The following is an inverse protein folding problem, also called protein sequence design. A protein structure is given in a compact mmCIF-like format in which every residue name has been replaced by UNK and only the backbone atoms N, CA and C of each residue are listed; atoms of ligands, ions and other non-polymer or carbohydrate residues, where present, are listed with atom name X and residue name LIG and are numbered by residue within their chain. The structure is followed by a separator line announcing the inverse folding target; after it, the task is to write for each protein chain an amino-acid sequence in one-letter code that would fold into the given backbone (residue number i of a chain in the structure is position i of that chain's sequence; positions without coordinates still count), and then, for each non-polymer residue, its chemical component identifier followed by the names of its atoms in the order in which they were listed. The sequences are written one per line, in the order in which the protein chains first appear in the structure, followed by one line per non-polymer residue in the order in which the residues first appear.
data_IF_426476371827
#
_entry.id   IF_426476371827
#
_cell.length_a   1.000
_cell.length_b   1.000
_cell.length_c   1.000
_cell.angle_alpha   90.00
_cell.angle_beta   90.00
_cell.angle_gamma   90.00
#
_symmetry.space_group_name_H-M   'P 1'
#
loop_
_entity.id
_entity.type
_entity.pdbx_description
1 polymer ?
#
# COMPACT_ATOMS: atom_id res chain seq x y z
N UNK A 1 -18.23 43.37 -8.26
CA UNK A 1 -18.74 41.70 -7.80
C UNK A 1 -18.54 41.05 -8.24
N UNK A 2 -17.18 40.70 -8.12
CA UNK A 2 -15.61 39.24 -8.41
C UNK A 2 -16.59 38.43 -8.43
N UNK A 3 -16.98 37.55 -9.07
CA UNK A 3 -17.12 36.22 -9.17
C UNK A 3 -15.88 34.87 -9.47
N UNK A 4 -15.35 34.98 -8.23
CA UNK A 4 -13.94 33.55 -7.87
C UNK A 4 -15.26 32.51 -8.68
N UNK A 5 -14.35 32.21 -10.08
CA UNK A 5 -14.39 30.60 -10.44
C UNK A 5 -14.08 29.62 -9.44
N UNK A 6 -14.67 28.81 -8.59
CA UNK A 6 -13.70 27.16 -7.81
C UNK A 6 -13.03 26.60 -8.97
N UNK A 7 -11.90 26.07 -8.69
CA UNK A 7 -11.08 24.98 -9.36
C UNK A 7 -11.75 24.00 -8.94
N UNK A 8 -11.96 23.80 -10.55
CA UNK A 8 -12.27 22.12 -10.82
C UNK A 8 -11.33 21.32 -10.84
N UNK A 9 -10.22 21.03 -10.02
CA UNK A 9 -9.19 19.82 -9.80
C UNK A 9 -9.55 19.04 -9.61
N UNK A 10 -10.21 17.81 -8.99
CA UNK A 10 -10.82 17.04 -8.88
C UNK A 10 -11.37 15.68 -9.24
N UNK A 11 -11.92 16.20 -11.04
CA UNK A 11 -12.40 15.32 -11.78
C UNK A 11 -11.95 14.23 -12.26
N UNK A 12 -10.88 14.35 -12.93
CA UNK A 12 -9.63 13.82 -14.02
C UNK A 12 -9.07 13.09 -13.42
N UNK A 13 -9.08 12.90 -12.48
CA UNK A 13 -8.35 11.53 -11.96
C UNK A 13 -9.14 10.21 -11.63
N UNK A 14 -10.05 10.07 -12.18
CA UNK A 14 -10.60 9.30 -11.92
C UNK A 14 -11.13 8.19 -13.49
N UNK A 15 -10.81 8.45 -14.55
CA UNK A 15 -11.05 7.77 -15.65
C UNK A 15 -10.17 6.56 -16.16
N UNK A 16 -8.94 6.15 -15.59
CA UNK A 16 -8.37 5.47 -15.89
C UNK A 16 -7.55 4.50 -14.79
N UNK A 17 -8.09 4.55 -13.71
CA UNK A 17 -7.81 3.85 -12.33
C UNK A 17 -7.90 2.36 -12.66
N UNK A 18 -8.31 1.69 -13.65
CA UNK A 18 -8.40 0.34 -13.93
C UNK A 18 -9.34 -0.16 -12.88
N UNK A 19 -9.34 -1.58 -12.59
CA UNK A 19 -10.26 -2.66 -11.75
C UNK A 19 -9.51 -2.39 -10.53
N UNK A 20 -7.96 -2.71 -10.49
CA UNK A 20 -7.19 -2.04 -9.30
C UNK A 20 -8.06 -0.94 -8.58
N UNK A 21 -8.07 0.11 -8.86
CA UNK A 21 -8.45 1.35 -8.52
C UNK A 21 -9.57 1.74 -7.57
N UNK A 22 -10.47 0.62 -8.53
CA UNK A 22 -11.92 -0.06 -7.93
C UNK A 22 -12.32 -0.68 -7.21
N UNK A 23 -11.09 -1.76 -6.80
CA UNK A 23 -11.38 -2.70 -6.01
C UNK A 23 -10.26 -1.97 -4.34
N UNK A 24 -9.55 -0.92 -4.62
CA UNK A 24 -8.66 -0.13 -3.60
C UNK A 24 -9.79 0.75 -3.01
N UNK A 25 -10.46 1.89 -3.92
CA UNK A 25 -11.36 2.45 -3.26
C UNK A 25 -12.73 2.32 -2.32
N UNK A 26 -13.17 0.62 -2.78
CA UNK A 26 -14.08 -0.15 -2.28
C UNK A 26 -12.89 -0.55 -0.51
N UNK A 27 -11.59 -1.12 -0.82
CA UNK A 27 -10.99 -1.66 0.51
C UNK A 27 -10.83 -0.58 0.87
N UNK A 28 -10.13 0.69 0.88
CA UNK A 28 -9.60 1.83 1.29
C UNK A 28 -10.14 2.30 2.59
N UNK A 29 -11.97 2.47 3.03
CA UNK A 29 -12.91 2.37 4.08
C UNK A 29 -12.18 1.55 4.73
N UNK A 30 -12.15 0.30 4.64
CA UNK A 30 -12.19 -0.57 5.83
C UNK A 30 -10.87 -1.05 6.08
N UNK A 31 -9.99 -0.48 5.21
CA UNK A 31 -7.91 -0.40 5.52
C UNK A 31 -7.83 0.53 6.37
N UNK A 32 -8.90 1.06 7.30
CA UNK A 32 -9.07 2.38 7.98
C UNK A 32 -8.17 1.73 9.88
N UNK A 33 -7.51 2.81 10.42
CA UNK A 33 -7.07 2.39 11.68
C UNK A 33 -8.62 1.57 12.55
N UNK A 34 -9.42 2.37 12.42
CA UNK A 34 -10.19 1.73 13.27
C UNK A 34 -11.17 0.31 13.11
N UNK A 35 -10.99 0.06 12.00
CA UNK A 35 -11.51 -1.66 11.09
C UNK A 35 -10.79 -1.86 10.99
N UNK A 36 -9.55 -2.06 10.98
CA UNK A 36 -7.99 -2.85 10.76
C UNK A 36 -7.99 -3.86 11.45
N UNK A 37 -7.86 -3.50 13.31
CA UNK A 37 -8.22 -4.67 14.10
C UNK A 37 -8.91 -5.63 13.90
N UNK A 38 -10.50 -5.76 12.81
CA UNK A 38 -11.62 -6.51 12.89
C UNK A 38 -11.63 -7.43 12.07
N UNK A 39 -11.05 -6.73 10.85
CA UNK A 39 -11.34 -7.58 9.56
C UNK A 39 -9.81 -8.46 9.22
N UNK A 40 -9.62 -9.40 9.85
CA UNK A 40 -8.38 -10.09 9.27
C UNK A 40 -8.62 -10.44 7.21
N UNK A 41 -9.65 -11.00 7.39
CA UNK A 41 -10.23 -11.03 5.63
C UNK A 41 -9.65 -10.16 4.84
N UNK A 42 -9.99 -8.07 5.29
CA UNK A 42 -9.56 -7.75 4.39
C UNK A 42 -8.22 -7.21 4.06
N UNK A 43 -7.51 -7.85 5.08
CA UNK A 43 -6.13 -7.70 5.20
C UNK A 43 -5.73 -9.15 3.90
N UNK A 44 -5.78 -10.27 4.36
CA UNK A 44 -5.54 -11.28 2.92
C UNK A 44 -6.36 -10.86 1.77
N UNK A 45 -7.30 -10.21 1.76
CA UNK A 45 -7.51 -9.89 0.41
C UNK A 45 -7.08 -8.74 -0.47
N UNK A 46 -6.45 -7.68 0.97
CA UNK A 46 -5.73 -6.59 -0.03
C UNK A 46 -4.62 -7.38 -0.13
N UNK A 47 -3.63 -7.69 0.41
CA UNK A 47 -2.61 -8.80 0.21
C UNK A 47 -2.48 -9.20 -0.78
N UNK A 48 -3.62 -10.38 -1.70
CA UNK A 48 -3.79 -10.96 -2.61
C UNK A 48 -3.78 -10.25 -3.56
N UNK A 49 -4.90 -9.47 -3.31
CA UNK A 49 -5.05 -8.59 -4.87
C UNK A 49 -3.98 -7.62 -5.43
N UNK A 50 -2.80 -7.26 -3.77
CA UNK A 50 -2.03 -6.78 -4.32
C UNK A 50 -0.60 -7.17 -5.07
N UNK A 51 -0.51 -8.37 -4.49
CA UNK A 51 -0.06 -9.81 -5.36
C UNK A 51 -0.25 -10.11 -6.88
N UNK A 52 -1.71 -10.22 -6.49
CA UNK A 52 -2.20 -10.84 -8.53
C UNK A 52 -1.64 -8.95 -9.31
N UNK A 53 -1.34 -7.75 -8.58
CA UNK A 53 -1.20 -6.85 -9.69
C UNK A 53 0.42 -6.15 -10.00
N UNK A 54 0.46 -6.27 -11.36
CA UNK A 54 1.92 -6.88 -11.67
C UNK A 54 2.16 -5.28 -12.55
N UNK A 55 3.09 -5.06 -12.93
CA UNK A 55 3.88 -3.74 -13.95
C UNK A 55 2.58 -3.74 -15.30
N UNK A 56 2.27 -2.80 -15.43
CA UNK A 56 2.12 -1.37 -15.41
C UNK A 56 1.05 -0.70 -14.22
N UNK A 57 -0.10 -1.48 -13.81
CA UNK A 57 -1.26 -0.70 -13.29
C UNK A 57 -0.51 -0.42 -11.57
N UNK A 58 0.53 -1.15 -11.37
CA UNK A 58 0.77 -0.85 -9.72
C UNK A 58 1.40 0.80 -9.44
N UNK A 59 2.18 1.21 -10.56
CA UNK A 59 3.05 2.85 -10.58
C UNK A 59 1.47 3.88 -9.61
N UNK A 60 0.70 3.95 -10.61
CA UNK A 60 0.10 4.87 -9.89
C UNK A 60 -1.05 4.69 -8.38
N UNK A 61 -0.51 3.34 -8.37
CA UNK A 61 -1.43 3.19 -6.89
C UNK A 61 -1.05 3.10 -5.57
N UNK A 62 0.59 3.30 -5.96
CA UNK A 62 1.40 2.91 -4.66
C UNK A 62 0.93 4.13 -3.85
N UNK A 63 0.99 5.35 -3.67
CA UNK A 63 0.46 6.31 -2.78
C UNK A 63 -0.51 5.48 -2.17
N UNK A 64 -1.55 4.98 -2.36
CA UNK A 64 -2.67 4.19 -1.71
C UNK A 64 -2.29 2.51 -0.84
N UNK A 65 -1.11 1.86 -1.77
CA UNK A 65 -0.74 0.72 -1.44
C UNK A 65 0.01 0.89 -0.53
N UNK A 66 0.77 1.41 -0.48
CA UNK A 66 2.13 1.74 0.38
C UNK A 66 1.51 1.71 1.92
N UNK A 67 1.09 3.00 2.74
CA UNK A 67 0.37 2.89 3.84
C UNK A 67 -0.37 1.58 4.48
N UNK A 68 -1.18 0.90 3.44
CA UNK A 68 -1.87 -0.33 4.31
C UNK A 68 -0.62 -1.74 3.86
N UNK A 69 0.22 -1.48 3.18
CA UNK A 69 0.96 -1.96 3.55
C UNK A 69 2.66 -1.86 5.07
N UNK A 70 2.50 -1.08 4.97
CA UNK A 70 3.35 -0.59 6.22
C UNK A 70 2.46 -1.02 7.71
N UNK A 71 1.72 -0.61 7.15
CA UNK A 71 0.13 -0.99 8.68
C UNK A 71 0.22 -2.52 8.43
N UNK A 72 0.45 -3.08 7.97
CA UNK A 72 0.22 -4.75 7.57
C UNK A 72 1.92 -4.99 8.83
N UNK A 73 2.86 -4.73 7.99
CA UNK A 73 4.03 -4.80 8.96
C UNK A 73 4.39 -4.42 10.02
N UNK A 74 3.51 -2.81 10.18
CA UNK A 74 3.36 -2.83 11.82
C UNK A 74 2.78 -3.27 13.02
N UNK A 75 2.13 -4.68 12.49
CA UNK A 75 1.04 -5.58 13.17
C UNK A 75 1.67 -6.32 14.16
N UNK A 76 1.11 -6.14 15.44
CA UNK A 76 1.67 -6.97 16.38
C UNK A 76 1.82 -8.44 15.90
N UNK A 77 1.19 -8.94 15.24
CA UNK A 77 0.87 -10.59 14.59
C UNK A 77 1.81 -10.82 13.47
N UNK A 78 2.29 -11.69 13.49
CA UNK A 78 3.71 -12.37 12.76
C UNK A 78 2.88 -12.93 11.39
N UNK A 79 1.92 -13.48 11.38
CA UNK A 79 1.44 -13.76 9.59
C UNK A 79 0.82 -12.26 9.07
N UNK A 80 0.33 -11.32 9.84
CA UNK A 80 0.16 -10.25 9.44
C UNK A 80 1.51 -9.58 8.97
N UNK A 81 2.46 -9.64 9.72
CA UNK A 81 3.98 -9.01 9.28
C UNK A 81 4.69 -9.70 8.21
N UNK A 82 4.46 -11.39 7.89
CA UNK A 82 5.06 -11.81 6.94
C UNK A 82 3.98 -11.65 5.43
N UNK A 83 3.07 -10.87 5.75
CA UNK A 83 2.19 -10.69 4.58
C UNK A 83 2.15 -9.02 4.25
N UNK A 84 2.79 -8.51 4.93
CA UNK A 84 3.14 -7.21 4.73
C UNK A 84 4.96 -7.01 4.17
N UNK A 85 5.60 -7.92 4.28
CA UNK A 85 6.77 -8.05 4.13
C UNK A 85 6.58 -8.52 2.29
N UNK A 86 6.02 -9.62 2.67
CA UNK A 86 5.47 -10.02 1.12
C UNK A 86 5.35 -9.48 0.27
N UNK A 87 4.40 -8.21 0.76
CA UNK A 87 3.47 -7.39 -0.47
C UNK A 87 4.80 -5.87 -0.68
N UNK A 88 5.74 -5.67 0.01
CA UNK A 88 6.53 -4.69 0.00
C UNK A 88 8.17 -5.10 -0.59
N UNK A 89 7.43 -6.51 -0.73
CA UNK A 89 8.55 -6.95 -1.52
C UNK A 89 8.32 -7.19 -3.28
N UNK A 90 6.96 -7.61 -3.29
CA UNK A 90 6.50 -7.34 -4.19
C UNK A 90 6.48 -5.98 -5.26
N UNK A 91 5.82 -4.84 -4.16
CA UNK A 91 5.68 -3.50 -4.55
C UNK A 91 7.22 -3.08 -5.40
N UNK A 92 8.89 -3.81 -4.98
CA UNK A 92 9.67 -3.57 -5.07
C UNK A 92 10.61 -4.16 -6.27
N UNK A 93 9.79 -5.10 -6.40
CA UNK A 93 10.42 -6.36 -7.68
C UNK A 93 9.10 -5.93 -9.01
N UNK A 94 8.14 -4.92 -8.80
CA UNK A 94 6.94 -4.81 -9.67
C UNK A 94 7.07 -3.54 -10.07
N UNK A 95 7.56 -2.41 -9.39
CA UNK A 95 7.94 -1.59 -9.35
C UNK A 95 9.11 -0.49 -9.97
N UNK A 96 9.57 0.39 -10.76
CA UNK A 96 10.79 0.92 -11.24
C UNK A 96 11.60 1.85 -10.24
N UNK A 97 12.86 1.70 -10.47
CA UNK A 97 13.79 2.37 -9.22
C UNK A 97 13.21 4.03 -9.21
N UNK A 98 12.98 4.33 -10.48
CA UNK A 98 12.67 6.01 -10.61
C UNK A 98 10.88 6.13 -9.63
N UNK A 99 10.23 5.25 -10.06
CA UNK A 99 9.03 5.85 -9.47
C UNK A 99 9.34 5.11 -7.56
N UNK A 100 10.40 4.62 -7.05
CA UNK A 100 10.05 4.16 -5.86
C UNK A 100 11.39 5.25 -5.75
N UNK A 101 11.99 5.93 -5.65
CA UNK A 101 12.85 7.48 -5.66
C UNK A 101 11.59 8.84 -5.64
N UNK A 102 10.97 8.21 -6.36
CA UNK A 102 10.06 9.43 -6.58
C UNK A 102 9.40 9.88 -4.91
N UNK A 103 9.26 10.29 -4.97
CA UNK A 103 8.70 10.88 -3.05
C UNK A 103 9.22 10.31 -2.11
N UNK A 104 10.62 10.04 -2.26
CA UNK A 104 11.26 8.89 -0.93
C UNK A 104 11.01 7.99 -0.71
N UNK A 105 10.06 7.03 -1.48
CA UNK A 105 9.14 5.74 -1.18
C UNK A 105 10.51 4.60 -0.85
N UNK A 106 11.25 4.61 -1.58
CA UNK A 106 12.53 4.30 -1.23
C UNK A 106 13.15 4.34 0.06
N UNK A 107 13.07 5.12 0.90
CA UNK A 107 13.54 5.38 2.06
C UNK A 107 12.77 4.87 3.24
N UNK A 108 11.19 5.41 3.06
CA UNK A 108 10.45 4.72 4.26
C UNK A 108 9.82 3.17 3.81
N UNK A 109 10.46 2.59 2.60
CA UNK A 109 10.56 1.30 2.70
C UNK A 109 11.85 0.60 3.26
N UNK A 110 12.76 1.17 3.34
CA UNK A 110 14.47 0.78 4.13
C UNK A 110 13.93 0.80 5.36
N UNK A 111 13.62 1.72 5.73
CA UNK A 111 13.57 2.46 7.29
C UNK A 111 11.90 1.17 7.57
N UNK A 112 11.29 1.01 7.21
CA UNK A 112 10.26 0.12 7.28
C UNK A 112 10.95 -1.81 7.44
N UNK A 113 11.39 -2.14 6.38
CA UNK A 113 12.31 -3.53 6.65
C UNK A 113 13.06 -3.39 7.47
N UNK A 114 13.83 -2.28 7.79
CA UNK A 114 15.28 -2.51 8.12
C UNK A 114 14.90 -2.13 10.00
N UNK A 115 13.60 -1.29 10.45
CA UNK A 115 13.21 -1.96 11.50
C UNK A 115 12.69 -3.67 12.18
N UNK A 116 12.17 -4.36 10.96
CA UNK A 116 12.23 -5.86 11.15
C UNK A 116 13.54 -6.40 11.21
N UNK A 117 14.36 -6.05 10.54
CA UNK A 117 15.86 -6.75 10.56
C UNK A 117 16.74 -6.57 12.42
N UNK A 118 16.00 -5.74 13.33
CA UNK A 118 16.11 -5.32 14.42
C UNK A 118 15.21 -5.75 15.61
N UNK A 119 13.81 -6.00 15.02
CA UNK A 119 12.71 -6.55 15.73
C UNK A 119 13.15 -8.27 15.44
N UNK A 120 13.94 -8.72 17.22
CA UNK A 120 14.34 -10.22 17.18
C UNK A 120 12.68 -10.85 17.02
N UNK A 121 12.19 -11.17 16.15
CA UNK A 121 11.09 -12.13 15.54
C UNK A 121 12.25 -13.34 15.18
N UNK A 122 12.47 -14.37 15.88
CA UNK A 122 13.63 -15.29 15.42
C UNK A 122 12.14 -16.45 14.67
N UNK A 123 11.11 -16.04 14.09
CA UNK A 123 10.02 -17.21 13.43
C UNK A 123 9.95 -16.41 11.63
N UNK A 124 10.74 -15.51 11.62
CA UNK A 124 10.59 -14.59 9.97
C UNK A 124 11.54 -15.08 8.71
N UNK A 125 12.96 -15.68 9.79
CA UNK A 125 13.97 -16.70 8.58
C UNK A 125 13.94 -17.88 8.75
N UNK A 126 12.73 -18.56 8.09
CA UNK A 126 12.60 -19.73 7.58
C UNK A 126 11.97 -20.10 6.02
#
# INVERSE_FOLDING_TARGET
MGGGSQTNEGEEEGKNRGILGRILDILQPQLTKDLWHRYEAVKLVFAWTLLQVTRPSLSPHLSRLLPPSLLLTDHFRQENCILGVRCLHHIVLNTPAADLRQFNRAEVLYQALFKHLYSTDTAVIK
#
